data_IF_869270197665
#
_entry.id   IF_869270197665
#
_cell.length_a   1.000
_cell.length_b   1.000
_cell.length_c   1.000
_cell.angle_alpha   90.00
_cell.angle_beta   90.00
_cell.angle_gamma   90.00
#
_symmetry.space_group_name_H-M   'P 1'
#
loop_
_entity.id
_entity.type
_entity.pdbx_description
1 polymer ?
#
# COMPACT_ATOMS: atom_id res chain seq x y z
N UNK A 1 21.35 -4.56 9.44
CA UNK A 1 20.59 -4.78 8.34
C UNK A 1 21.06 -3.53 7.28
N UNK A 2 21.48 -3.25 6.27
CA UNK A 2 21.09 -1.93 5.70
C UNK A 2 20.03 -2.18 5.24
N UNK A 3 19.34 -0.58 5.30
CA UNK A 3 18.05 -0.37 4.80
C UNK A 3 18.68 -0.40 3.27
N UNK A 4 17.48 -0.38 2.62
CA UNK A 4 17.00 0.17 1.26
C UNK A 4 15.32 0.20 0.95
N UNK A 5 15.38 0.99 -0.14
CA UNK A 5 14.39 0.98 -0.85
C UNK A 5 14.15 0.27 -1.54
N UNK A 6 12.90 0.05 -1.62
CA UNK A 6 12.17 -1.11 -2.55
C UNK A 6 11.34 -1.06 -3.43
N UNK A 7 11.80 -1.53 -4.95
CA UNK A 7 11.31 -1.16 -5.77
C UNK A 7 9.51 -2.66 -6.53
N UNK A 8 8.80 -2.15 -6.83
CA UNK A 8 7.67 -3.33 -6.75
C UNK A 8 6.92 -2.12 -8.38
N UNK A 9 7.22 -3.55 -9.19
CA UNK A 9 6.15 -3.20 -10.44
C UNK A 9 6.85 -1.76 -10.80
N UNK A 10 6.24 -0.61 -11.01
CA UNK A 10 6.48 0.87 -11.73
C UNK A 10 6.59 1.18 -10.44
N UNK A 11 6.25 1.43 -9.35
CA UNK A 11 6.38 1.98 -7.87
C UNK A 11 7.66 2.00 -7.15
N UNK A 12 8.21 2.96 -6.95
CA UNK A 12 9.38 3.04 -5.88
C UNK A 12 8.88 3.41 -4.70
N UNK A 13 9.03 2.56 -3.55
CA UNK A 13 8.80 2.63 -1.81
C UNK A 13 9.29 3.63 -1.29
N UNK A 14 8.72 4.83 -0.49
CA UNK A 14 9.58 5.45 0.32
C UNK A 14 10.36 4.57 1.36
N UNK A 15 11.47 4.96 1.71
CA UNK A 15 11.94 3.85 2.87
C UNK A 15 10.98 3.40 4.05
N UNK A 16 10.42 3.88 4.38
CA UNK A 16 9.14 3.45 5.48
C UNK A 16 7.93 2.50 4.73
N UNK A 17 7.41 3.02 3.47
CA UNK A 17 6.90 1.91 2.73
C UNK A 17 7.21 0.53 2.62
N UNK A 18 8.59 0.52 2.40
CA UNK A 18 9.43 -0.18 2.09
C UNK A 18 9.76 -0.93 3.80
N UNK A 19 10.22 -0.46 4.42
CA UNK A 19 10.30 -1.43 5.98
C UNK A 19 8.83 -1.61 6.17
N UNK A 20 7.63 -1.41 6.25
CA UNK A 20 6.37 -2.03 6.13
C UNK A 20 6.16 -3.41 5.27
N UNK A 21 6.42 -2.90 3.87
CA UNK A 21 6.77 -4.29 3.36
C UNK A 21 7.23 -5.15 3.84
N UNK A 22 8.41 -4.86 4.15
CA UNK A 22 9.60 -5.89 4.75
C UNK A 22 8.92 -6.54 5.85
N UNK A 23 8.57 -5.83 6.72
CA UNK A 23 8.03 -6.82 8.11
C UNK A 23 6.23 -7.41 7.85
N UNK A 24 5.70 -7.56 6.69
CA UNK A 24 4.52 -8.20 6.44
C UNK A 24 5.25 -9.78 5.74
N UNK A 25 6.62 -9.12 4.88
CA UNK A 25 6.83 -10.39 3.66
C UNK A 25 7.63 -11.17 4.47
N UNK A 26 8.43 -10.73 5.54
CA UNK A 26 9.06 -11.54 6.49
C UNK A 26 8.17 -12.42 7.34
N UNK A 27 7.21 -11.95 8.02
CA UNK A 27 6.33 -13.21 8.77
C UNK A 27 5.85 -14.20 7.55
N UNK A 28 5.94 -13.80 6.43
CA UNK A 28 5.02 -14.93 5.53
C UNK A 28 6.11 -15.83 4.62
N UNK A 29 7.07 -15.04 4.26
CA UNK A 29 7.90 -16.11 3.37
C UNK A 29 9.58 -16.22 3.81
N UNK A 30 9.70 -15.83 5.31
CA UNK A 30 10.91 -16.17 6.39
C UNK A 30 12.29 -15.19 5.38
N UNK A 31 12.08 -13.87 5.35
CA UNK A 31 13.53 -13.01 4.55
C UNK A 31 13.79 -12.51 5.89
N UNK A 32 15.59 -12.36 5.70
CA UNK A 32 16.06 -11.85 6.74
C UNK A 32 16.53 -10.42 6.55
N UNK A 33 16.48 -9.53 4.94
CA UNK A 33 17.08 -8.90 4.53
C UNK A 33 16.07 -8.06 3.06
N UNK A 34 16.96 -7.46 2.94
CA UNK A 34 16.30 -6.26 1.73
C UNK A 34 16.60 -6.26 0.37
N UNK A 35 17.29 -7.22 0.58
CA UNK A 35 17.85 -7.68 -0.79
C UNK A 35 17.07 -8.64 -1.24
N UNK A 36 17.31 -10.16 -0.52
CA UNK A 36 16.22 -10.73 -0.53
C UNK A 36 14.52 -10.67 -0.62
N UNK A 37 14.08 -9.51 0.23
CA UNK A 37 12.85 -8.71 -0.25
C UNK A 37 12.91 -8.02 -2.04
N UNK A 38 13.94 -7.48 -2.30
CA UNK A 38 13.70 -6.94 -3.50
C UNK A 38 13.22 -8.40 -4.91
N UNK A 39 14.75 -9.20 -4.52
CA UNK A 39 14.42 -10.40 -5.11
C UNK A 39 12.76 -10.78 -5.69
N UNK A 40 12.24 -10.79 -4.03
CA UNK A 40 11.13 -11.58 -4.08
C UNK A 40 10.19 -10.21 -4.75
N UNK A 41 10.29 -9.19 -4.84
CA UNK A 41 9.32 -7.76 -5.34
C UNK A 41 9.76 -8.26 -7.14
N UNK A 42 10.02 -8.39 -7.34
CA UNK A 42 11.02 -8.48 -9.04
C UNK A 42 10.02 -9.81 -9.60
N UNK A 43 9.09 -10.55 -9.04
CA UNK A 43 8.01 -11.42 -9.28
C UNK A 43 6.53 -10.73 -8.71
N UNK A 44 6.48 -9.50 -8.53
CA UNK A 44 5.08 -9.32 -7.84
C UNK A 44 5.13 -7.85 -8.73
N UNK A 45 3.61 -7.15 -8.33
CA UNK A 45 3.32 -6.13 -9.10
C UNK A 45 2.66 -5.40 -8.25
N UNK A 46 2.71 -4.09 -7.95
CA UNK A 46 2.03 -3.18 -7.34
C UNK A 46 0.86 -2.25 -8.24
N UNK A 47 -0.24 -1.90 -7.16
CA UNK A 47 -0.97 -0.51 -7.98
C UNK A 47 -1.24 0.28 -6.91
N UNK A 48 -1.66 1.40 -6.90
CA UNK A 48 -2.06 2.53 -6.41
C UNK A 48 -3.75 2.82 -6.16
N UNK A 49 -3.98 2.36 -4.91
CA UNK A 49 -5.66 2.61 -4.71
C UNK A 49 -5.95 3.99 -4.24
N UNK A 50 -6.52 4.55 -5.06
CA UNK A 50 -6.61 6.07 -4.65
C UNK A 50 -8.14 6.08 -3.80
N UNK A 51 -8.70 7.06 -2.90
CA UNK A 51 -9.53 7.03 -2.26
C UNK A 51 -10.63 7.30 -3.31
N UNK A 52 -11.80 6.65 -3.55
CA UNK A 52 -13.44 7.79 -4.36
C UNK A 52 -13.62 8.50 -3.55
N UNK A 53 -13.65 9.81 -4.33
CA UNK A 53 -13.82 10.40 -4.39
C UNK A 53 -15.12 10.83 -4.40
N UNK A 54 -16.18 10.58 -3.41
CA UNK A 54 -17.78 10.64 -3.21
C UNK A 54 -17.80 11.94 -3.62
N UNK A 55 -18.99 12.72 -4.31
CA UNK A 55 -19.34 13.66 -5.16
C UNK A 55 -20.60 14.09 -3.92
N UNK A 56 -20.54 15.44 -2.82
CA UNK A 56 -20.91 15.62 -1.86
C UNK A 56 -22.52 15.26 -2.38
N UNK A 57 -22.86 15.24 -3.46
CA UNK A 57 -24.69 15.82 -3.58
C UNK A 57 -25.76 14.57 -3.62
N UNK A 58 -25.21 13.53 -3.05
CA UNK A 58 -26.45 12.07 -3.29
C UNK A 58 -26.34 11.85 -1.24
N UNK A 59 -25.57 12.99 -0.69
CA UNK A 59 -26.27 12.42 0.89
C UNK A 59 -26.87 13.40 1.94
N UNK A 60 -27.74 14.45 1.20
CA UNK A 60 -28.17 15.16 2.29
C UNK A 60 -29.96 15.06 2.33
N UNK A 61 -29.92 13.77 2.48
CA UNK A 61 -31.83 13.41 3.35
C UNK A 61 -31.23 12.34 4.66
N UNK A 62 -30.92 13.11 5.95
CA UNK A 62 -31.38 12.22 6.58
C UNK A 62 -30.09 13.21 8.12
N UNK A 63 -30.80 13.55 9.13
CA UNK A 63 -30.12 14.27 10.03
C UNK A 63 -29.28 13.22 10.84
N UNK A 64 -27.84 13.64 10.80
CA UNK A 64 -26.84 13.61 12.08
C UNK A 64 -25.83 13.01 11.39
N UNK A 65 -24.54 14.32 11.08
CA UNK A 65 -23.77 14.86 10.13
C UNK A 65 -22.41 14.69 11.74
N UNK A 66 -21.29 13.57 11.70
CA UNK A 66 -20.17 13.66 12.15
C UNK A 66 -19.52 14.71 11.79
N UNK A 67 -18.92 15.80 11.73
CA UNK A 67 -18.02 16.41 11.19
C UNK A 67 -17.34 16.20 9.95
N UNK A 68 -18.05 17.02 8.93
CA UNK A 68 -17.30 17.01 7.81
C UNK A 68 -16.45 17.69 7.63
N UNK A 69 -15.02 16.71 8.10
CA UNK A 69 -13.39 17.62 8.13
C UNK A 69 -12.52 16.72 7.41
N UNK A 70 -13.07 15.34 7.23
CA UNK A 70 -12.24 14.21 6.74
C UNK A 70 -12.79 13.94 5.08
N UNK A 71 -13.00 14.70 4.67
CA UNK A 71 -13.43 13.93 3.07
C UNK A 71 -11.75 14.00 2.43
N UNK A 72 -10.48 13.60 2.98
CA UNK A 72 -9.25 12.85 2.32
C UNK A 72 -9.59 11.87 2.16
N UNK A 73 -9.35 10.59 1.58
CA UNK A 73 -9.56 9.23 1.57
C UNK A 73 -8.03 8.96 2.01
N UNK A 74 -8.03 7.77 2.50
CA UNK A 74 -6.52 7.41 2.44
C UNK A 74 -5.88 6.56 0.93
N UNK A 75 -5.01 6.65 0.70
CA UNK A 75 -4.20 6.22 -0.62
C UNK A 75 -3.53 4.92 -0.20
N UNK A 76 -3.53 3.96 -0.53
CA UNK A 76 -3.02 2.72 -0.70
C UNK A 76 -2.29 2.18 -1.56
N UNK A 77 -1.10 1.50 -1.48
CA UNK A 77 -0.63 0.44 -1.80
C UNK A 77 -0.47 -0.81 -1.96
N UNK A 78 -0.90 -1.62 -2.72
CA UNK A 78 -1.11 -2.77 -3.08
C UNK A 78 -0.34 -3.66 -4.03
N UNK A 79 0.35 -4.51 -2.91
CA UNK A 79 1.39 -5.56 -3.63
C UNK A 79 1.07 -6.53 -3.71
N UNK A 80 0.86 -6.91 -5.43
CA UNK A 80 0.41 -9.02 -5.26
C UNK A 80 1.48 -9.65 -6.53
N UNK A 81 1.32 -10.88 -6.27
CA UNK A 81 2.33 -11.91 -7.19
C UNK A 81 1.40 -11.98 -8.53
N UNK A 82 2.51 -11.69 -9.31
CA UNK A 82 1.94 -11.76 -11.03
C UNK A 82 1.88 -13.01 -11.37
N UNK A 83 2.07 -13.83 -10.87
CA UNK A 83 2.40 -15.67 -11.15
C UNK A 83 1.31 -16.21 -10.24
N UNK A 84 0.87 -15.93 -9.01
CA UNK A 84 0.25 -16.95 -8.18
C UNK A 84 -1.00 -15.68 -7.29
N UNK A 85 -2.00 -15.82 -7.59
CA UNK A 85 -3.03 -15.04 -7.04
C UNK A 85 -3.50 -14.74 -5.27
N UNK A 86 -2.67 -16.05 -4.58
CA UNK A 86 -2.71 -15.96 -3.00
C UNK A 86 -2.13 -15.14 -2.04
N UNK A 87 -1.06 -14.22 -2.46
CA UNK A 87 -0.33 -13.35 -1.94
C UNK A 87 -0.41 -12.06 -2.22
N UNK A 88 -1.06 -11.05 -1.66
CA UNK A 88 -1.27 -9.99 -1.59
C UNK A 88 -0.95 -9.01 -0.18
N UNK A 89 -0.28 -8.20 -0.65
CA UNK A 89 0.13 -7.29 0.78
C UNK A 89 -0.43 -5.64 0.55
N UNK A 90 -0.57 -5.44 1.83
CA UNK A 90 -1.74 -3.78 1.34
C UNK A 90 -1.36 -2.92 2.59
N UNK A 91 -0.81 -1.84 2.46
CA UNK A 91 -0.42 -0.61 3.21
C UNK A 91 -0.86 0.81 2.94
N UNK A 92 -0.58 1.87 3.92
CA UNK A 92 -0.93 3.52 3.83
C UNK A 92 0.09 3.68 2.59
N UNK A 93 -0.14 4.20 2.00
CA UNK A 93 1.12 4.96 1.24
C UNK A 93 1.61 6.27 2.03
N UNK A 94 2.71 6.35 2.13
CA UNK A 94 3.08 7.71 2.82
C UNK A 94 3.01 8.96 1.95
N UNK A 95 2.65 8.66 0.86
CA UNK A 95 2.63 9.96 0.31
C UNK A 95 0.64 9.55 0.22
N UNK A 96 -0.29 11.20 0.65
CA UNK A 96 -1.53 11.10 0.60
C UNK A 96 -2.03 12.13 -0.36
N UNK A 97 -1.20 12.97 -1.25
CA UNK A 97 -1.65 13.96 -1.72
C UNK A 97 -2.04 13.40 -3.33
#
# INVERSE_FOLDING_TARGET
>A
MEKKQITVGYVELTQDESDRLFEEVRKDKDIENYNELQGLMDDYDSVIIEPEARPLEEILEGEDTPNAREQGGTRYIEVFNKLEEDTRYRFKSSNQE
#
